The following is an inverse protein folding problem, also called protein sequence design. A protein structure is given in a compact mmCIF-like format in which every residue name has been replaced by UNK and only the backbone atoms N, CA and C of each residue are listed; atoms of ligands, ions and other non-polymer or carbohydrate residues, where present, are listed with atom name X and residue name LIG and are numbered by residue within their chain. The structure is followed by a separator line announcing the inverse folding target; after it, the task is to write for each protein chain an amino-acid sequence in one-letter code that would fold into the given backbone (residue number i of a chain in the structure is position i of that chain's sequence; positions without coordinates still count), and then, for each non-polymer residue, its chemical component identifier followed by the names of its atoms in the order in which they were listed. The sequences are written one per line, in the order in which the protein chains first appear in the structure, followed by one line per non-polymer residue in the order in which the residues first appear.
data_IF_018389451570
#
_entry.id   IF_018389451570
#
_cell.length_a   1.000
_cell.length_b   1.000
_cell.length_c   1.000
_cell.angle_alpha   90.00
_cell.angle_beta   90.00
_cell.angle_gamma   90.00
#
_symmetry.space_group_name_H-M   'P 1'
#
loop_
_entity.id
_entity.type
_entity.pdbx_description
1 polymer ?
#
# COMPACT_ATOMS: atom_id res chain seq x y z
N UNK A 1 -2.59 10.50 -21.96
CA UNK A 1 -1.58 10.50 -21.09
C UNK A 1 -2.22 9.46 -19.53
N UNK A 2 -2.69 10.05 -18.68
CA UNK A 2 -3.20 9.45 -17.66
C UNK A 2 -3.66 8.19 -17.74
N UNK A 3 -4.28 7.17 -18.24
CA UNK A 3 -4.47 5.73 -18.63
C UNK A 3 -3.38 5.00 -19.02
N UNK A 4 -2.49 5.65 -19.74
CA UNK A 4 -1.60 5.02 -20.42
C UNK A 4 -0.58 4.61 -19.45
N UNK A 5 -0.18 5.73 -18.74
CA UNK A 5 1.14 5.51 -17.84
C UNK A 5 0.47 4.61 -16.82
N UNK A 6 -0.59 5.28 -15.56
CA UNK A 6 -1.31 4.32 -14.83
C UNK A 6 -1.16 2.99 -15.07
N UNK A 7 -1.64 2.28 -16.30
CA UNK A 7 -1.76 1.48 -16.34
C UNK A 7 -0.92 0.12 -16.86
N UNK A 8 0.68 1.78 -17.19
CA UNK A 8 1.68 0.62 -16.94
C UNK A 8 2.35 0.65 -15.28
N UNK A 9 2.47 1.37 -14.97
CA UNK A 9 2.96 1.61 -13.65
C UNK A 9 2.38 0.37 -12.94
N UNK A 10 1.32 0.38 -13.19
CA UNK A 10 0.26 -0.73 -13.00
C UNK A 10 0.60 -2.37 -13.14
N UNK A 11 0.55 -2.30 -14.40
CA UNK A 11 1.12 -4.20 -14.80
C UNK A 11 2.46 -4.21 -14.57
N UNK A 12 3.58 -3.21 -14.32
CA UNK A 12 4.97 -3.53 -13.62
C UNK A 12 4.74 -3.35 -12.21
N UNK A 13 4.36 -3.26 -11.30
CA UNK A 13 3.85 -3.22 -9.99
C UNK A 13 3.61 -4.57 -9.63
N UNK A 14 2.69 -5.27 -10.79
CA UNK A 14 1.65 -6.51 -10.50
C UNK A 14 2.84 -7.78 -11.04
N UNK A 15 3.64 -6.99 -11.97
CA UNK A 15 4.73 -7.58 -11.89
C UNK A 15 6.16 -8.23 -11.43
N UNK A 16 6.50 -7.36 -10.35
CA UNK A 16 7.35 -6.88 -9.47
C UNK A 16 8.37 -6.38 -10.29
N UNK A 17 8.29 -5.89 -11.38
CA UNK A 17 9.20 -5.12 -12.44
C UNK A 17 9.57 -3.81 -11.90
N UNK A 18 9.76 -3.19 -10.95
CA UNK A 18 9.65 -2.00 -10.10
C UNK A 18 10.92 -1.23 -10.32
N UNK A 19 12.38 -1.71 -10.89
CA UNK A 19 13.56 -0.78 -11.61
C UNK A 19 12.54 -0.15 -12.35
N UNK A 20 12.16 -1.23 -13.78
CA UNK A 20 11.74 -0.45 -14.85
C UNK A 20 10.38 0.20 -14.47
N UNK A 21 9.43 0.77 -13.60
CA UNK A 21 8.62 1.12 -13.14
C UNK A 21 9.07 2.60 -12.66
N UNK A 22 10.17 2.55 -12.36
CA UNK A 22 10.78 3.99 -11.73
C UNK A 22 11.33 4.70 -12.62
N UNK A 23 11.60 3.74 -14.19
CA UNK A 23 11.85 4.76 -15.44
C UNK A 23 11.06 5.32 -15.77
N UNK A 24 9.67 5.47 -15.43
CA UNK A 24 8.31 5.99 -15.43
C UNK A 24 7.87 6.98 -14.86
N UNK A 25 8.67 7.49 -13.52
CA UNK A 25 8.67 8.49 -12.68
C UNK A 25 8.68 9.74 -13.36
N UNK A 26 9.85 10.00 -14.04
CA UNK A 26 10.06 11.17 -13.94
C UNK A 26 8.98 11.46 -15.58
N UNK A 27 8.96 11.00 -16.61
CA UNK A 27 8.06 10.86 -17.54
C UNK A 27 6.44 11.74 -16.92
N UNK A 28 6.09 10.63 -16.24
CA UNK A 28 5.12 10.51 -14.99
C UNK A 28 4.79 12.21 -14.66
N UNK A 29 5.69 12.68 -14.07
CA UNK A 29 5.75 14.10 -13.61
C UNK A 29 5.96 15.11 -14.29
N UNK A 30 6.48 15.01 -15.32
CA UNK A 30 6.59 15.94 -16.52
C UNK A 30 5.12 15.93 -17.18
N UNK A 31 4.54 14.77 -17.58
CA UNK A 31 3.22 14.65 -18.00
C UNK A 31 2.31 15.75 -16.73
N UNK A 32 2.47 15.06 -15.75
CA UNK A 32 1.07 15.81 -14.41
C UNK A 32 2.21 17.53 -14.61
N UNK A 33 2.88 17.96 -14.90
CA UNK A 33 3.41 19.09 -14.86
C UNK A 33 2.89 19.98 -16.58
N UNK A 34 2.81 19.42 -17.60
CA UNK A 34 2.47 19.88 -18.88
C UNK A 34 0.92 19.79 -18.94
N UNK A 35 0.42 18.74 -18.22
CA UNK A 35 -1.50 18.79 -18.12
C UNK A 35 -2.43 19.09 -16.82
N UNK A 36 -0.86 19.79 -16.23
CA UNK A 36 -1.56 20.21 -14.29
C UNK A 36 -2.96 21.15 -14.54
N UNK A 37 -3.14 22.11 -15.39
CA UNK A 37 -4.49 22.48 -15.81
C UNK A 37 -5.73 22.15 -16.07
N UNK A 38 -5.78 20.67 -16.58
CA UNK A 38 -6.37 19.45 -17.68
C UNK A 38 -6.50 18.42 -16.70
N UNK A 39 -5.36 18.10 -15.80
CA UNK A 39 -5.40 16.81 -15.13
C UNK A 39 -6.02 16.98 -13.61
N UNK A 40 -7.29 15.92 -13.64
CA UNK A 40 -8.17 16.40 -12.89
C UNK A 40 -7.74 15.48 -11.69
N UNK A 41 -8.15 16.15 -10.33
CA UNK A 41 -7.40 15.55 -8.96
C UNK A 41 -7.65 14.49 -8.50
N UNK A 42 -8.69 13.75 -8.91
CA UNK A 42 -8.67 12.42 -9.08
C UNK A 42 -7.54 11.73 -9.37
N UNK A 43 -7.31 12.10 -10.54
CA UNK A 43 -5.95 11.63 -11.28
C UNK A 43 -4.46 11.76 -10.71
N UNK A 44 -4.61 12.72 -10.13
CA UNK A 44 -3.16 13.39 -9.67
C UNK A 44 -3.26 12.53 -8.18
N UNK A 45 -4.11 11.94 -7.29
CA UNK A 45 -4.31 11.12 -6.24
C UNK A 45 -3.92 9.96 -6.54
N UNK A 46 -4.26 9.04 -8.32
CA UNK A 46 -3.75 7.64 -8.63
C UNK A 46 -2.84 8.09 -8.29
N UNK A 47 -1.93 8.21 -9.21
CA UNK A 47 -0.54 8.93 -9.80
C UNK A 47 0.35 9.19 -8.62
N UNK A 48 0.39 9.98 -7.52
CA UNK A 48 0.54 9.86 -6.29
C UNK A 48 0.49 8.12 -5.32
N UNK A 49 -0.49 7.77 -4.85
CA UNK A 49 -0.49 6.56 -4.73
C UNK A 49 -0.15 5.23 -5.56
N UNK A 50 0.00 5.11 -6.86
CA UNK A 50 0.78 3.98 -7.77
C UNK A 50 2.41 4.54 -7.59
N UNK A 51 2.89 6.10 -7.43
CA UNK A 51 4.75 6.63 -7.59
C UNK A 51 4.92 5.93 -6.08
N UNK A 52 3.93 5.80 -4.93
CA UNK A 52 4.14 5.51 -3.38
C UNK A 52 4.74 3.87 -3.80
N UNK A 53 3.71 3.39 -4.03
CA UNK A 53 3.92 1.69 -4.46
C UNK A 53 4.62 1.20 -5.48
N UNK A 54 5.42 1.45 -6.02
CA UNK A 54 6.41 1.32 -7.34
C UNK A 54 7.76 1.91 -6.08
N UNK A 55 7.43 3.32 -5.04
CA UNK A 55 9.04 3.42 -4.71
C UNK A 55 8.86 2.47 -3.58
N UNK A 56 7.83 1.69 -2.92
CA UNK A 56 7.89 0.94 -1.75
C UNK A 56 8.70 -0.07 -2.69
N UNK A 57 8.17 -0.90 -3.28
CA UNK A 57 8.76 -2.36 -4.18
C UNK A 57 10.18 -2.16 -4.43
N UNK A 58 10.18 -0.90 -5.02
CA UNK A 58 11.70 -0.71 -5.42
C UNK A 58 12.76 -0.39 -4.18
N UNK A 59 12.24 -0.55 -2.98
CA UNK A 59 12.78 -0.64 -1.43
C UNK A 59 13.33 1.30 -1.15
N UNK A 60 12.82 1.70 -2.04
CA UNK A 60 12.93 3.51 -1.72
C UNK A 60 11.66 3.98 -0.73
N UNK A 61 11.81 3.46 0.84
CA UNK A 61 10.14 3.48 1.68
C UNK A 61 10.61 4.89 1.64
N UNK A 62 11.27 5.90 1.71
CA UNK A 62 11.52 6.90 2.06
C UNK A 62 10.81 7.93 1.44
N UNK A 63 10.98 7.28 -0.47
CA UNK A 63 10.31 8.44 -1.18
C UNK A 63 8.53 7.35 -1.51
N UNK A 64 8.50 6.32 -1.30
CA UNK A 64 7.31 5.88 -0.79
C UNK A 64 6.71 6.58 0.01
N UNK A 65 7.44 7.08 1.09
CA UNK A 65 6.85 7.70 2.47
C UNK A 65 5.84 9.25 1.81
N UNK A 66 7.26 10.09 1.22
CA UNK A 66 6.70 11.43 0.31
C UNK A 66 5.80 11.16 -0.67
N UNK A 67 5.41 10.15 -1.87
CA UNK A 67 4.13 10.51 -2.28
C UNK A 67 2.98 9.64 -1.75
N UNK A 68 3.03 9.20 -0.76
CA UNK A 68 2.08 8.80 -0.06
C UNK A 68 1.53 10.23 1.07
N UNK A 69 2.51 10.63 0.84
CA UNK A 69 2.51 12.11 1.84
C UNK A 69 1.43 12.90 1.02
N UNK A 70 1.44 13.01 -0.46
CA UNK A 70 0.51 13.87 -1.23
C UNK A 70 -1.17 13.74 -1.23
N UNK A 71 -1.15 12.19 -0.70
CA UNK A 71 -2.42 11.74 -0.74
C UNK A 71 -2.68 12.18 0.73
N UNK A 72 -2.21 11.73 1.66
CA UNK A 72 -2.82 11.53 3.27
C UNK A 72 -2.87 13.20 3.29
N UNK A 73 -2.32 14.22 3.09
CA UNK A 73 -2.25 15.92 3.31
C UNK A 73 -3.31 16.26 2.15
N UNK A 74 -3.85 15.79 1.40
CA UNK A 74 -5.12 16.02 0.70
C UNK A 74 -6.16 16.72 1.41
N UNK A 75 -7.00 17.75 0.97
CA UNK A 75 -7.65 18.41 1.56
C UNK A 75 -9.69 17.64 1.04
N UNK A 76 -9.80 17.15 0.69
CA UNK A 76 -10.75 16.56 -0.01
C UNK A 76 -10.94 14.88 -0.26
N UNK A 77 -10.53 14.34 0.97
CA UNK A 77 -10.70 12.83 0.87
C UNK A 77 -11.74 12.46 0.90
N UNK A 78 -13.62 12.78 0.52
CA UNK A 78 -14.66 12.64 0.23
C UNK A 78 -14.23 12.58 -1.19
N UNK A 79 -13.54 12.71 -2.13
CA UNK A 79 -13.38 12.61 -3.67
C UNK A 79 -13.39 11.24 -3.77
N UNK A 80 -11.78 10.57 -3.31
CA UNK A 80 -12.18 8.86 -3.83
C UNK A 80 -11.38 8.22 -2.32
N UNK A 81 -11.95 8.35 -1.69
CA UNK A 81 -12.49 7.57 -0.12
C UNK A 81 -11.87 6.19 -0.64
N UNK A 82 -12.19 5.15 -1.40
CA UNK A 82 -11.24 4.12 -1.25
C UNK A 82 -9.15 4.75 -1.77
N UNK A 83 -8.65 5.19 -1.97
CA UNK A 83 -7.79 6.03 -2.34
C UNK A 83 -7.25 6.58 -0.87
N UNK A 84 -8.09 7.44 -0.15
CA UNK A 84 -7.71 7.47 1.35
C UNK A 84 -7.67 6.84 2.35
N UNK A 85 -8.67 5.56 1.98
CA UNK A 85 -8.43 4.42 2.98
C UNK A 85 -6.95 3.96 2.81
N UNK A 86 -6.88 3.07 1.21
CA UNK A 86 -5.44 2.63 0.92
C UNK A 86 -4.21 3.02 1.22
N UNK A 87 -4.24 4.34 1.36
CA UNK A 87 -3.21 5.13 1.84
C UNK A 87 -2.94 5.53 3.25
N UNK A 88 -3.96 5.33 4.05
CA UNK A 88 -3.90 4.90 5.32
C UNK A 88 -3.81 3.56 5.84
N UNK A 89 -3.57 2.74 5.19
CA UNK A 89 -3.40 1.12 5.25
C UNK A 89 -2.01 1.24 5.07
N UNK A 90 -1.64 1.61 3.71
CA UNK A 90 -0.49 1.56 3.48
C UNK A 90 0.51 2.39 4.18
N UNK A 91 0.21 3.21 4.87
CA UNK A 91 0.90 4.12 5.71
C UNK A 91 1.37 3.16 6.91
N UNK A 92 0.40 2.75 7.73
CA UNK A 92 1.09 1.52 8.56
C UNK A 92 2.07 0.88 8.24
N UNK A 93 1.88 0.28 6.76
CA UNK A 93 3.45 -0.84 5.90
C UNK A 93 4.44 0.13 6.04
N UNK A 94 4.46 1.31 5.53
CA UNK A 94 5.61 2.05 5.08
C UNK A 94 6.15 2.31 7.00
N UNK A 95 5.62 2.68 8.03
CA UNK A 95 5.84 3.32 8.99
C UNK A 95 6.42 1.50 9.87
N UNK A 96 5.86 0.96 9.84
CA UNK A 96 6.34 -0.50 10.08
C UNK A 96 7.77 -0.89 8.91
N UNK A 97 8.31 -0.59 7.97
CA UNK A 97 9.22 -0.79 6.93
C UNK A 97 10.70 0.07 7.68
N UNK A 98 10.00 1.23 8.03
CA UNK A 98 10.90 2.44 8.28
C UNK A 98 11.41 2.44 10.08
N UNK A 99 10.69 0.79 11.18
CA UNK A 99 10.96 0.91 12.16
C UNK A 99 10.07 2.29 13.14
N UNK A 100 9.68 2.83 12.56
CA UNK A 100 8.79 4.33 13.62
C UNK A 100 7.75 3.39 14.25
N UNK A 101 7.87 2.64 15.11
CA UNK A 101 6.84 1.83 16.09
C UNK A 101 6.25 2.32 16.79
N UNK A 102 6.69 3.82 17.57
CA UNK A 102 5.66 5.00 18.52
C UNK A 102 5.05 5.56 18.00
N UNK A 103 5.32 6.16 16.17
CA UNK A 103 4.73 6.65 15.79
C UNK A 103 3.22 5.72 15.12
N UNK A 104 3.48 4.94 14.95
CA UNK A 104 2.39 3.35 14.52
C UNK A 104 1.53 3.50 15.32
N UNK A 105 1.62 3.75 16.81
CA UNK A 105 0.80 3.86 17.97
C UNK A 105 -0.64 4.91 17.57
N UNK A 106 -0.03 6.34 16.99
CA UNK A 106 -0.52 7.58 16.78
C UNK A 106 -1.35 7.12 15.10
N UNK A 107 -0.34 6.48 14.09
CA UNK A 107 -1.46 6.22 13.20
C UNK A 107 -2.55 5.68 12.84
N UNK A 108 -2.56 4.26 13.69
CA UNK A 108 -3.28 3.41 14.01
C UNK A 108 -4.62 4.28 14.53
N UNK A 109 -4.46 4.59 15.66
CA UNK A 109 -5.65 5.40 16.44
C UNK A 109 -6.22 6.79 15.28
N UNK A 110 -5.49 7.30 14.51
CA UNK A 110 -5.86 8.12 13.40
C UNK A 110 -6.88 7.26 12.52
N UNK A 111 -6.11 6.23 12.01
CA UNK A 111 -6.43 5.52 10.78
C UNK A 111 -7.99 4.92 11.61
N UNK A 112 -8.00 3.98 12.12
CA UNK A 112 -9.35 3.93 12.64
C UNK A 112 -10.71 4.99 13.51
N UNK A 113 -10.23 5.70 13.63
CA UNK A 113 -11.05 7.16 13.49
C UNK A 113 -11.42 7.62 12.22
N UNK A 114 -10.50 7.57 11.42
CA UNK A 114 -11.06 7.65 9.92
C UNK A 114 -12.13 7.04 9.17
N UNK A 115 -11.94 5.55 9.56
CA UNK A 115 -12.27 4.58 8.85
C UNK A 115 -13.99 4.30 9.72
N UNK A 116 -13.94 4.60 11.13
CA UNK A 116 -14.83 4.72 11.62
C UNK A 116 -16.16 5.61 11.20
N UNK A 117 -15.89 6.38 11.11
CA UNK A 117 -16.10 7.34 9.42
C UNK A 117 -17.48 7.28 8.69
N UNK A 118 -17.16 5.95 8.03
CA UNK A 118 -17.43 5.84 7.10
C UNK A 118 -18.86 4.51 7.41
N UNK A 119 -20.01 4.77 6.22
CA UNK A 119 -20.88 3.55 5.93
C UNK A 119 -20.69 2.28 6.44
N UNK A 120 -19.71 1.84 5.66
CA UNK A 120 -18.95 0.32 5.26
C UNK A 120 -17.59 0.43 6.05
N UNK A 121 -17.36 -0.48 7.18
CA UNK A 121 -16.36 -1.34 7.52
C UNK A 121 -16.17 -2.56 7.15
N UNK A 122 -15.17 -2.92 6.47
CA UNK A 122 -13.96 -4.07 6.29
C UNK A 122 -13.91 -4.63 6.87
N UNK A 123 -13.84 -5.74 6.85
CA UNK A 123 -12.86 -7.08 8.21
C UNK A 123 -11.48 -6.85 8.02
N UNK A 124 -11.27 -6.31 6.65
CA UNK A 124 -9.45 -7.01 6.23
C UNK A 124 -9.18 -5.73 6.79
N UNK A 125 -9.92 -5.02 6.81
CA UNK A 125 -9.22 -3.20 7.41
C UNK A 125 -8.64 -3.35 8.61
N UNK A 126 -9.77 -4.00 9.47
CA UNK A 126 -9.29 -4.34 10.90
C UNK A 126 -8.45 -5.35 11.26
N UNK A 127 -8.32 -6.65 10.23
CA UNK A 127 -7.00 -7.45 10.54
C UNK A 127 -5.74 -6.58 10.15
N UNK A 128 -5.46 -5.69 9.02
CA UNK A 128 -4.27 -5.16 8.80
C UNK A 128 -3.63 -4.71 9.79
N UNK A 129 -5.17 -3.56 10.55
CA UNK A 129 -4.15 -2.74 11.21
C UNK A 129 -3.98 -3.07 12.91
N UNK A 130 -4.48 -4.41 13.41
CA UNK A 130 -4.36 -4.69 14.52
C UNK A 130 -3.65 -6.02 13.95
N UNK A 131 -3.21 -6.53 12.64
CA UNK A 131 -1.75 -7.71 12.90
C UNK A 131 -1.22 -6.37 12.38
N UNK A 132 -0.48 -5.44 11.76
CA UNK A 132 0.40 -4.61 11.81
C UNK A 132 0.78 -4.34 13.01
N UNK A 133 -0.16 -3.65 14.29
CA UNK A 133 -0.02 -3.40 15.61
C UNK A 133 0.55 -4.12 16.51
N UNK A 134 0.17 -5.95 16.24
CA UNK A 134 1.18 -6.75 17.00
C UNK A 134 2.22 -7.31 16.71
N UNK A 135 2.69 -6.74 15.03
CA UNK A 135 4.05 -7.42 15.08
C UNK A 135 4.63 -6.06 15.11
N UNK A 136 4.49 -4.58 14.91
CA UNK A 136 5.19 -3.35 15.88
C UNK A 136 5.42 -4.02 17.45
N UNK A 137 4.64 -4.28 17.94
CA UNK A 137 4.71 -4.28 19.61
C UNK A 137 5.44 -5.50 19.94
N UNK A 138 6.00 -6.68 18.68
CA UNK A 138 6.54 -7.92 19.46
C UNK A 138 8.18 -7.70 19.53
N UNK A 139 8.65 -7.77 20.33
CA UNK A 139 9.75 -7.10 20.63
C UNK A 139 10.71 -8.37 20.13
N UNK A 140 10.36 -10.02 20.69
CA UNK A 140 11.18 -10.69 20.56
C UNK A 140 10.52 -11.10 18.63
N UNK A 141 11.77 -11.75 18.72
CA UNK A 141 12.00 -12.14 16.42
C UNK A 141 10.82 -13.66 16.87
N UNK A 142 10.82 -14.46 17.44
CA UNK A 142 10.12 -15.55 17.36
C UNK A 142 8.35 -15.05 17.64
N UNK A 143 8.22 -14.01 18.13
CA UNK A 143 6.75 -13.58 18.43
C UNK A 143 6.75 -13.00 17.41
N UNK A 144 7.54 -12.00 17.12
CA UNK A 144 7.29 -11.15 15.42
C UNK A 144 6.55 -12.13 14.71
N UNK A 145 7.33 -13.32 14.46
CA UNK A 145 7.42 -14.42 13.05
C UNK A 145 5.88 -14.89 13.47
N UNK A 146 5.12 -14.95 14.68
CA UNK A 146 3.73 -16.03 15.06
C UNK A 146 3.12 -14.78 14.34
N UNK A 147 3.09 -13.80 14.84
CA UNK A 147 1.83 -12.22 14.77
C UNK A 147 1.59 -11.88 13.20
N UNK A 148 3.14 -12.65 12.38
CA UNK A 148 2.87 -12.47 11.14
C UNK A 148 2.35 -13.47 10.33
N UNK A 149 2.90 -14.51 10.89
CA UNK A 149 2.31 -15.82 10.25
C UNK A 149 0.02 -15.90 10.72
N UNK A 150 -0.17 -15.03 11.93
CA UNK A 150 -1.61 -14.97 11.97
C UNK A 150 -2.25 -14.21 10.92
N UNK A 151 -1.53 -13.11 10.62
CA UNK A 151 -2.01 -11.96 10.40
C UNK A 151 -2.13 -12.55 8.50
N UNK A 152 -1.39 -13.34 8.21
CA UNK A 152 -1.28 -14.17 6.73
C UNK A 152 -2.75 -14.75 6.75
N UNK A 153 -2.46 -15.89 7.97
CA UNK A 153 -3.97 -17.13 8.04
C UNK A 153 -5.16 -16.04 7.81
N UNK A 154 -5.13 -15.05 8.53
CA UNK A 154 -6.22 -14.21 8.66
C UNK A 154 -6.73 -13.50 7.22
N UNK A 155 -5.73 -12.67 6.86
CA UNK A 155 -5.95 -12.64 4.92
C UNK A 155 -6.29 -13.38 3.98
N UNK A 156 -5.55 -14.84 4.54
CA UNK A 156 -6.21 -15.57 3.38
C UNK A 156 -7.58 -15.67 3.07
N UNK A 157 -8.00 -16.20 4.75
CA UNK A 157 -9.75 -16.69 4.84
C UNK A 157 -10.10 -15.22 4.35
N UNK A 158 -10.10 -13.68 4.38
CA UNK A 158 -10.75 -12.86 4.03
C UNK A 158 -10.74 -12.31 2.83
N UNK A 159 -9.49 -12.60 2.05
CA UNK A 159 -9.32 -13.04 0.29
C UNK A 159 -10.48 -13.62 -0.36
N UNK A 160 -10.78 -15.08 0.47
CA UNK A 160 -11.85 -15.45 -0.19
C UNK A 160 -13.62 -14.96 -0.56
N UNK A 161 -13.37 -14.07 0.45
CA UNK A 161 -14.85 -12.70 0.26
C UNK A 161 -14.38 -11.94 -0.46
N UNK A 162 -15.34 -11.73 -1.77
CA UNK A 162 -15.06 -11.04 -2.92
C UNK A 162 -15.37 -9.28 -2.57
N UNK A 163 -16.49 -9.57 -1.49
CA UNK A 163 -16.50 -8.01 -0.65
C UNK A 163 -15.15 -7.63 0.17
N UNK A 164 -14.56 -8.04 0.54
CA UNK A 164 -13.19 -7.89 1.42
C UNK A 164 -12.23 -7.42 0.63
N UNK A 165 -12.11 -8.25 -0.91
CA UNK A 165 -11.05 -8.51 -1.22
C UNK A 165 -10.54 -7.17 -2.44
N UNK A 166 -11.94 -6.00 -2.49
CA UNK A 166 -12.26 -5.25 -2.51
C UNK A 166 -11.24 -3.79 -2.30
N UNK A 167 -10.67 -4.49 -0.76
CA UNK A 167 -9.87 -3.42 0.36
C UNK A 167 -8.37 -3.57 -0.49
N UNK A 168 -7.88 -4.59 -1.00
CA UNK A 168 -6.59 -5.34 -1.32
C UNK A 168 -6.19 -4.58 -2.89
N UNK A 169 -6.86 -4.02 -3.52
CA UNK A 169 -6.91 -4.03 -4.92
C UNK A 169 -4.99 -2.67 -5.51
N UNK A 170 -4.91 -1.87 -4.42
CA UNK A 170 -3.86 -0.47 -4.62
C UNK A 170 -2.49 -1.18 -4.01
N UNK A 171 -2.50 -2.15 -3.02
CA UNK A 171 -1.03 -2.93 -2.44
C UNK A 171 -1.52 -4.09 -1.99
N UNK A 172 -0.32 -5.13 -2.69
CA UNK A 172 -0.22 -6.70 -2.70
C UNK A 172 0.10 -6.36 -1.20
N UNK A 173 -0.82 -6.68 0.03
CA UNK A 173 -0.11 -6.68 1.77
C UNK A 173 0.09 -8.68 1.51
N UNK A 174 -0.24 -9.43 0.77
CA UNK A 174 -0.12 -10.57 0.83
C UNK A 174 1.32 -10.93 0.26
N UNK A 175 2.09 -10.25 -0.40
CA UNK A 175 3.29 -10.33 -0.83
C UNK A 175 3.98 -9.51 0.11
N UNK A 176 3.88 -8.46 0.35
CA UNK A 176 4.23 -7.90 1.99
C UNK A 176 4.25 -8.80 2.94
N UNK A 177 3.75 -9.57 3.17
CA UNK A 177 3.59 -10.25 4.59
C UNK A 177 4.60 -11.80 4.22
N UNK A 178 4.47 -12.30 3.12
CA UNK A 178 4.99 -13.41 2.72
C UNK A 178 6.37 -13.10 2.92
N UNK A 179 7.08 -11.68 2.49
CA UNK A 179 8.80 -11.10 2.18
C UNK A 179 8.59 -11.27 3.81
N UNK A 180 7.72 -10.82 4.43
CA UNK A 180 8.47 -10.56 6.01
C UNK A 180 8.63 -12.14 6.55
N UNK A 181 7.95 -12.58 6.32
CA UNK A 181 7.98 -14.65 6.97
C UNK A 181 9.07 -14.94 6.32
N UNK A 182 9.53 -15.22 5.09
CA UNK A 182 10.65 -15.60 4.28
C UNK A 182 11.71 -15.06 4.58
N UNK A 183 11.76 -13.71 4.68
CA UNK A 183 13.15 -12.71 4.55
C UNK A 183 13.71 -12.37 3.39
N UNK A 184 12.81 -12.13 2.65
CA UNK A 184 13.15 -11.89 0.98
C UNK A 184 12.50 -10.67 0.70
N UNK A 185 13.19 -9.87 -0.41
CA UNK A 185 12.69 -8.73 -0.94
C UNK A 185 10.98 -8.98 -1.45
N UNK A 186 10.30 -7.91 -0.99
CA UNK A 186 8.51 -7.59 -1.76
C UNK A 186 8.74 -7.84 -3.22
N UNK A 187 9.58 -7.30 -4.10
CA UNK A 187 9.71 -7.29 -5.25
C UNK A 187 9.84 -8.84 -5.31
N UNK A 188 10.59 -9.51 -5.00
CA UNK A 188 11.19 -11.20 -5.55
C UNK A 188 9.36 -11.54 -5.34
N UNK A 189 8.69 -11.76 -4.04
CA UNK A 189 7.42 -12.15 -3.74
C UNK A 189 6.44 -11.99 -4.75
N UNK A 190 6.56 -10.84 -5.56
CA UNK A 190 5.63 -10.25 -5.98
C UNK A 190 5.98 -10.84 -7.38
N UNK A 191 6.98 -11.22 -8.03
CA UNK A 191 7.17 -11.70 -9.42
C UNK A 191 7.34 -13.34 -8.99
N UNK A 192 7.43 -13.66 -8.33
CA UNK A 192 6.63 -15.50 -7.71
C UNK A 192 5.62 -15.29 -8.25
N UNK A 193 4.84 -14.74 -7.25
CA UNK A 193 3.34 -14.67 -7.85
C UNK A 193 2.61 -14.51 -8.41
N UNK A 194 3.26 -13.21 -9.70
CA UNK A 194 2.73 -13.38 -11.19
C UNK A 194 3.14 -14.54 -12.15
N UNK A 195 4.38 -15.07 -11.99
CA UNK A 195 5.04 -16.46 -12.39
C UNK A 195 3.63 -17.73 -12.31
N UNK A 196 3.14 -17.42 -10.89
CA UNK A 196 2.15 -18.97 -10.74
C UNK A 196 0.98 -18.21 -10.93
N UNK A 197 1.05 -17.22 -11.13
CA UNK A 197 -1.09 -16.93 -12.02
C UNK A 197 -0.86 -17.16 -13.50
N UNK A 198 -0.04 -17.62 -14.53
CA UNK A 198 0.31 -18.00 -15.59
C UNK A 198 0.05 -19.22 -16.35
#
# INVERSE_FOLDING_TARGET
FHASYLAELRLLGRTGEFAKALELVQPVLDGMEEYAGRLHKEHQLEFYQELAAVHFGAEQVNKALFWLNKVLNDTEPTLRQDIFTYARLFNLVIHYELGNYDLLEYIVRSTQRFLSKRQRAYEVENLLIDGIKRMARAQQPAARKEQTKALREGLERLMADPNESVVLKYFDFMSWIIAKMEGRSFAEVVTDAARSRK
#
